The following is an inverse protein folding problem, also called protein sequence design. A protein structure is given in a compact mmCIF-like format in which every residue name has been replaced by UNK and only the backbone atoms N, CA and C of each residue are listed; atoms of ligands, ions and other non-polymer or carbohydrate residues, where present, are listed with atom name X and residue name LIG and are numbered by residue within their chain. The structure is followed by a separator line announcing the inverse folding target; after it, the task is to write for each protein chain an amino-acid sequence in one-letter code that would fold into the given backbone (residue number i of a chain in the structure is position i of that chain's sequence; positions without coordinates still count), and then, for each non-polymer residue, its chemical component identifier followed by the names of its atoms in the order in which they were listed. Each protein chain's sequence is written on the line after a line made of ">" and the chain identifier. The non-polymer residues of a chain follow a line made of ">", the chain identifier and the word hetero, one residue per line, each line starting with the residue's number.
data_IF_110247657969
#
_entry.id   IF_110247657969
#
_cell.length_a   1.000
_cell.length_b   1.000
_cell.length_c   1.000
_cell.angle_alpha   90.00
_cell.angle_beta   90.00
_cell.angle_gamma   90.00
#
_symmetry.space_group_name_H-M   'P 1'
#
loop_
_entity.id
_entity.type
_entity.pdbx_description
1 polymer ?
#
# COMPACT_ATOMS: atom_id res chain seq x y z
N UNK A 1 5.15 -19.50 -61.00
CA UNK A 1 3.97 -19.26 -60.86
C UNK A 1 3.75 -19.92 -58.93
N UNK A 2 4.13 -20.92 -58.70
CA UNK A 2 3.97 -21.30 -57.35
C UNK A 2 4.15 -20.20 -55.92
N UNK A 3 5.22 -20.12 -55.98
CA UNK A 3 5.73 -19.03 -55.14
C UNK A 3 5.13 -17.43 -54.42
N UNK A 4 4.48 -17.22 -55.92
CA UNK A 4 3.79 -15.80 -55.49
C UNK A 4 2.64 -16.13 -55.17
N UNK A 5 1.67 -17.38 -55.21
CA UNK A 5 0.86 -17.66 -55.04
C UNK A 5 0.94 -18.39 -53.67
N UNK A 6 1.53 -18.86 -53.27
CA UNK A 6 2.21 -19.34 -51.67
C UNK A 6 2.70 -17.92 -50.71
N UNK A 7 3.44 -17.10 -51.27
CA UNK A 7 3.36 -16.09 -50.54
C UNK A 7 1.45 -14.77 -50.05
N UNK A 8 1.24 -14.39 -51.06
CA UNK A 8 -0.20 -14.07 -51.05
C UNK A 8 -0.89 -14.87 -50.59
N UNK A 9 -1.00 -16.41 -50.40
CA UNK A 9 -1.89 -17.32 -49.44
C UNK A 9 -1.39 -16.95 -47.65
N UNK A 10 0.19 -16.79 -47.79
CA UNK A 10 0.36 -17.02 -46.57
C UNK A 10 0.44 -15.29 -45.74
N UNK A 11 0.27 -14.69 -46.43
CA UNK A 11 -0.18 -12.72 -45.99
C UNK A 11 -1.67 -12.92 -45.99
N UNK A 12 -2.48 -13.92 -46.43
CA UNK A 12 -4.42 -13.98 -46.14
C UNK A 12 -4.25 -14.55 -44.77
N UNK A 13 -3.11 -15.45 -44.93
CA UNK A 13 -3.58 -15.94 -43.65
C UNK A 13 -2.82 -15.43 -42.23
N UNK A 14 -1.96 -15.02 -42.26
CA UNK A 14 -1.42 -13.89 -41.39
C UNK A 14 -2.39 -12.91 -41.23
N UNK A 15 -2.96 -12.13 -41.84
CA UNK A 15 -4.36 -11.06 -41.78
C UNK A 15 -5.14 -12.02 -40.85
N UNK A 16 -5.75 -13.58 -41.56
CA UNK A 16 -6.75 -14.03 -40.86
C UNK A 16 -6.46 -14.17 -39.10
N UNK A 17 -5.31 -14.56 -39.17
CA UNK A 17 -4.70 -15.34 -37.68
C UNK A 17 -4.75 -13.28 -36.50
N UNK A 18 -4.01 -12.70 -36.97
CA UNK A 18 -4.16 -11.25 -36.45
C UNK A 18 -5.97 -10.62 -36.26
N UNK A 19 -6.87 -11.00 -37.41
CA UNK A 19 -8.38 -10.57 -36.79
C UNK A 19 -8.61 -11.49 -35.89
N UNK A 20 -8.37 -12.49 -36.40
CA UNK A 20 -8.95 -13.72 -34.76
C UNK A 20 -8.03 -13.31 -33.62
N UNK A 21 -6.37 -13.20 -33.33
CA UNK A 21 -6.55 -12.37 -32.13
C UNK A 21 -7.35 -10.91 -31.57
N UNK A 22 -7.63 -10.53 -32.24
CA UNK A 22 -7.91 -9.12 -32.56
C UNK A 22 -9.65 -9.54 -31.33
N UNK A 23 -10.42 -10.84 -31.99
CA UNK A 23 -11.46 -10.99 -31.74
C UNK A 23 -11.88 -11.60 -30.61
N UNK A 24 -10.84 -12.27 -30.11
CA UNK A 24 -10.23 -13.06 -28.73
C UNK A 24 -10.14 -11.84 -27.59
N UNK A 25 -9.23 -10.90 -27.78
CA UNK A 25 -8.74 -10.29 -26.68
C UNK A 25 -10.14 -9.36 -26.74
N UNK A 26 -10.70 -8.31 -27.61
CA UNK A 26 -11.82 -8.14 -27.14
C UNK A 26 -12.66 -8.64 -26.85
N UNK A 27 -13.17 -9.88 -26.58
CA UNK A 27 -14.21 -10.94 -26.16
C UNK A 27 -13.54 -11.22 -24.28
N UNK A 28 -12.54 -11.39 -24.67
CA UNK A 28 -11.92 -11.30 -22.94
C UNK A 28 -11.93 -10.42 -21.88
N UNK A 29 -11.49 -8.64 -22.83
CA UNK A 29 -11.52 -7.57 -22.05
C UNK A 29 -12.82 -7.23 -22.20
N UNK A 30 -14.02 -7.56 -22.74
CA UNK A 30 -15.77 -7.72 -22.68
C UNK A 30 -15.66 -8.46 -21.22
N UNK A 31 -15.53 -9.85 -21.30
CA UNK A 31 -15.33 -10.52 -19.68
C UNK A 31 -15.19 -9.61 -18.59
N UNK A 32 -13.80 -9.68 -18.71
CA UNK A 32 -12.90 -8.31 -17.82
C UNK A 32 -14.10 -7.31 -17.78
N UNK A 33 -14.21 -6.34 -18.71
CA UNK A 33 -15.13 -5.39 -18.24
C UNK A 33 -16.75 -5.72 -17.56
N UNK A 34 -17.17 -6.75 -17.88
CA UNK A 34 -17.96 -6.83 -17.21
C UNK A 34 -18.46 -7.02 -15.54
N UNK A 35 -17.13 -7.45 -14.58
CA UNK A 35 -16.80 -7.84 -13.70
C UNK A 35 -16.11 -6.52 -13.30
N UNK A 36 -16.25 -5.38 -13.86
CA UNK A 36 -15.21 -4.00 -13.16
C UNK A 36 -15.55 -4.10 -12.08
N UNK A 37 -16.96 -3.96 -11.38
CA UNK A 37 -17.26 -3.34 -10.11
C UNK A 37 -16.41 -4.21 -9.09
N UNK A 38 -16.56 -5.52 -9.25
CA UNK A 38 -16.10 -6.33 -8.06
C UNK A 38 -14.42 -6.27 -8.27
N UNK A 39 -13.76 -6.30 -9.87
CA UNK A 39 -12.41 -5.97 -9.79
C UNK A 39 -12.22 -4.89 -9.13
N UNK A 40 -12.62 -3.74 -8.95
CA UNK A 40 -12.01 -2.32 -8.47
C UNK A 40 -12.65 -2.45 -6.37
N UNK A 41 -13.88 -3.13 -6.66
CA UNK A 41 -13.77 -3.41 -4.88
C UNK A 41 -12.89 -4.11 -4.09
N UNK A 42 -12.63 -5.16 -4.80
CA UNK A 42 -11.34 -6.30 -4.16
C UNK A 42 -10.60 -5.42 -4.35
N UNK A 43 -10.21 -5.12 -5.48
CA UNK A 43 -8.80 -3.75 -5.39
C UNK A 43 -8.39 -2.86 -3.98
N UNK A 44 -9.97 -2.11 -3.88
CA UNK A 44 -9.61 -1.07 -2.57
C UNK A 44 -9.61 -2.33 -1.36
N UNK A 45 -10.25 -3.37 -1.25
CA UNK A 45 -10.33 -4.53 -0.13
C UNK A 45 -8.60 -4.68 -0.35
N UNK A 46 -8.10 -5.33 -1.38
CA UNK A 46 -7.01 -5.43 -1.02
C UNK A 46 -6.15 -4.27 -0.73
N UNK A 47 -6.49 -3.00 -1.22
CA UNK A 47 -5.34 -1.63 -0.87
C UNK A 47 -5.28 -1.57 0.86
N UNK A 48 -6.86 -1.56 1.70
CA UNK A 48 -6.87 -1.79 2.83
C UNK A 48 -6.31 -3.02 3.84
N UNK A 49 -6.35 -4.10 3.38
CA UNK A 49 -5.37 -5.44 4.02
C UNK A 49 -3.77 -4.78 3.60
N UNK A 50 -3.13 -4.73 2.98
CA UNK A 50 -1.91 -4.35 2.22
C UNK A 50 -1.61 -2.94 3.71
N UNK A 51 -2.33 -1.87 3.85
CA UNK A 51 -2.32 -0.83 4.80
C UNK A 51 -2.27 -1.42 6.29
N UNK A 52 -2.86 -2.58 6.31
CA UNK A 52 -3.21 -2.88 7.66
C UNK A 52 -1.64 -3.79 8.12
N UNK A 53 -1.54 -4.85 7.18
CA UNK A 53 -0.17 -5.27 7.51
C UNK A 53 0.81 -4.47 7.48
N UNK A 54 1.22 -3.85 6.53
CA UNK A 54 2.31 -2.91 6.73
C UNK A 54 2.18 -1.96 7.88
N UNK A 55 1.61 -1.74 8.84
CA UNK A 55 1.03 -1.16 9.65
C UNK A 55 1.52 -2.41 10.92
N UNK A 56 0.83 -3.77 10.56
CA UNK A 56 1.72 -4.48 11.84
C UNK A 56 2.93 -5.17 11.61
N UNK A 57 2.92 -4.91 10.77
CA UNK A 57 4.74 -5.37 10.62
C UNK A 57 5.39 -4.47 11.10
N UNK A 58 5.48 -2.98 10.98
CA UNK A 58 6.33 -1.53 11.06
C UNK A 58 5.61 -1.85 12.78
N UNK A 59 4.89 -2.29 13.49
CA UNK A 59 4.85 -2.28 14.97
C UNK A 59 5.53 -3.60 15.85
N UNK A 60 5.88 -4.45 14.99
CA UNK A 60 6.62 -5.74 15.32
C UNK A 60 8.21 -4.92 15.13
N UNK A 61 8.45 -4.41 14.00
CA UNK A 61 9.65 -3.86 13.90
C UNK A 61 10.16 -2.92 14.72
N UNK A 62 9.55 -2.13 15.18
CA UNK A 62 9.52 -1.15 15.84
C UNK A 62 9.26 -1.36 17.70
N UNK A 63 8.79 -2.14 18.02
CA UNK A 63 8.10 -2.72 18.92
C UNK A 63 7.51 -1.69 19.77
N UNK A 64 6.56 -1.28 18.70
CA UNK A 64 5.38 -0.17 18.93
C UNK A 64 4.22 -0.98 19.68
N UNK A 65 3.52 -0.12 20.58
CA UNK A 65 2.52 -0.33 20.61
C UNK A 65 0.55 0.65 19.95
N UNK A 66 -0.23 -0.15 20.51
CA UNK A 66 -1.33 0.53 19.73
C UNK A 66 -1.48 1.79 20.73
N UNK A 67 -2.01 2.98 20.57
CA UNK A 67 -2.00 4.15 21.24
C UNK A 67 -3.73 3.85 21.72
N UNK A 68 -4.15 4.28 22.90
CA UNK A 68 -5.12 4.46 23.68
C UNK A 68 -5.70 5.70 23.31
N UNK A 69 -6.81 5.87 22.57
CA UNK A 69 -6.81 7.34 21.90
C UNK A 69 -7.92 7.91 22.60
N UNK A 70 -8.02 8.75 23.71
CA UNK A 70 -9.02 9.61 24.54
C UNK A 70 -9.57 10.83 23.89
N UNK A 71 -10.80 11.29 24.02
CA UNK A 71 -11.59 12.31 23.70
C UNK A 71 -11.53 13.61 24.52
N UNK A 72 -10.69 13.21 25.13
CA UNK A 72 -10.14 14.68 26.22
C UNK A 72 -8.80 14.99 25.51
N UNK A 73 -8.32 15.82 25.47
CA UNK A 73 -6.87 16.01 25.16
C UNK A 73 -5.77 15.79 26.37
N UNK A 74 -4.38 15.88 25.57
CA UNK A 74 -3.18 15.45 26.40
C UNK A 74 -2.74 13.80 26.41
N UNK A 75 -1.52 13.81 26.58
CA UNK A 75 -0.83 12.79 26.03
C UNK A 75 -0.01 11.92 27.39
N UNK A 76 0.10 10.54 27.16
CA UNK A 76 0.65 9.95 28.14
C UNK A 76 1.55 8.82 27.56
N UNK A 77 2.67 8.92 27.42
CA UNK A 77 3.57 8.33 26.59
C UNK A 77 5.00 7.97 27.67
N UNK A 78 4.63 6.71 27.73
CA UNK A 78 5.37 5.58 28.70
C UNK A 78 6.87 4.96 27.73
N UNK A 79 8.02 5.26 28.19
CA UNK A 79 8.83 4.74 27.67
C UNK A 79 8.89 4.91 26.46
N UNK A 80 8.15 6.09 25.76
CA UNK A 80 8.48 6.31 24.11
C UNK A 80 9.67 6.43 24.04
N UNK A 81 9.96 5.98 22.67
CA UNK A 81 11.32 6.15 21.56
C UNK A 81 11.02 7.20 20.25
N UNK A 82 11.99 7.56 19.62
CA UNK A 82 11.32 8.80 19.11
C UNK A 82 11.55 7.54 17.84
N UNK A 83 10.63 7.10 16.20
CA UNK A 83 10.50 6.44 15.67
C UNK A 83 11.53 6.25 14.33
N UNK A 84 12.27 7.78 14.30
CA UNK A 84 13.40 7.61 13.14
C UNK A 84 14.55 7.57 13.67
N UNK A 85 14.65 7.61 15.08
CA UNK A 85 16.35 7.45 15.58
C UNK A 85 16.73 6.22 15.64
N UNK A 86 17.66 5.84 15.66
CA UNK A 86 18.47 4.53 16.11
C UNK A 86 18.19 3.88 17.18
N UNK A 87 17.19 2.69 17.19
CA UNK A 87 16.58 1.92 18.12
C UNK A 87 17.80 1.60 19.18
N UNK A 88 18.77 1.37 19.17
CA UNK A 88 19.89 0.70 19.71
C UNK A 88 20.42 1.91 20.28
N UNK A 89 20.19 3.41 20.02
CA UNK A 89 20.75 4.89 20.72
C UNK A 89 19.82 5.61 20.81
N UNK A 90 18.47 5.06 20.68
CA UNK A 90 17.82 5.84 20.87
C UNK A 90 17.12 5.66 22.43
N UNK A 91 17.22 7.00 23.83
CA UNK A 91 17.00 6.89 25.24
C UNK A 91 15.32 6.85 25.13
N UNK A 92 14.50 6.00 25.68
CA UNK A 92 13.33 5.89 26.15
C UNK A 92 13.00 7.14 26.89
N UNK A 93 11.82 7.93 26.57
CA UNK A 93 11.36 9.18 27.66
C UNK A 93 10.01 8.90 27.82
N UNK A 94 9.55 9.16 29.35
CA UNK A 94 8.50 9.09 29.69
C UNK A 94 7.54 10.72 29.74
N UNK A 95 6.86 10.79 29.54
CA UNK A 95 5.93 12.27 29.92
C UNK A 95 4.71 12.28 29.65
N UNK A 96 3.83 12.92 30.54
CA UNK A 96 2.34 13.26 30.28
C UNK A 96 2.40 14.48 30.34
N UNK A 97 1.24 15.30 29.47
CA UNK A 97 0.87 16.76 29.75
C UNK A 97 -0.90 16.35 29.31
N UNK A 98 -1.35 17.70 29.90
CA UNK A 98 -3.52 17.91 29.75
C UNK A 98 -3.75 17.05 30.73
N UNK A 99 -3.20 16.57 31.67
CA UNK A 99 -3.29 15.95 33.00
C UNK A 99 -3.52 17.08 34.23
N UNK A 100 -2.34 16.88 35.26
CA UNK A 100 -2.29 17.67 36.39
C UNK A 100 -1.62 19.25 35.89
N UNK A 101 -0.91 18.90 34.65
CA UNK A 101 -0.48 20.16 34.71
C UNK A 101 -0.51 20.45 32.69
N UNK A 102 -0.44 21.18 32.04
CA UNK A 102 -0.34 22.01 30.76
C UNK A 102 0.44 22.94 30.10
N UNK A 103 1.67 22.64 31.06
CA UNK A 103 2.69 23.25 30.27
C UNK A 103 4.07 22.92 30.49
N UNK A 104 5.00 22.30 29.80
CA UNK A 104 6.09 21.63 30.08
C UNK A 104 7.53 22.62 29.96
N UNK A 105 8.32 22.81 30.79
CA UNK A 105 9.23 23.66 30.41
C UNK A 105 10.70 22.87 29.89
N UNK A 106 11.15 22.18 28.93
CA UNK A 106 12.16 21.92 28.80
C UNK A 106 13.57 22.95 28.66
N UNK A 107 14.53 22.28 29.56
CA UNK A 107 15.87 23.38 29.66
C UNK A 107 17.14 21.60 29.66
N UNK A 108 17.91 22.29 29.07
CA UNK A 108 19.14 21.54 28.67
C UNK A 108 20.48 22.05 28.10
N UNK A 109 22.02 21.66 28.47
CA UNK A 109 22.87 21.63 27.50
C UNK A 109 22.94 21.56 25.69
N UNK A 110 22.96 22.70 25.25
CA UNK A 110 23.54 22.18 23.77
C UNK A 110 23.98 20.95 23.52
N UNK A 111 24.20 19.44 23.14
CA UNK A 111 25.04 18.65 23.07
C UNK A 111 24.41 17.49 22.11
#
# INVERSE_FOLDING_TARGET
>A
MGVVQANNELKELQAREEKEIDRVLRMLSGECAAQRENILYDYDLLVQLDAIFARAQLSYAMDAGRPLVRKKGGIDLRRARHPLLDPAKAVPVTVALGGAYDTLVITGPNT
#
